data_IF_883708384123
#
_entry.id   IF_883708384123
#
_cell.length_a   1.000
_cell.length_b   1.000
_cell.length_c   1.000
_cell.angle_alpha   90.00
_cell.angle_beta   90.00
_cell.angle_gamma   90.00
#
_symmetry.space_group_name_H-M   'P 1'
#
loop_
_entity.id
_entity.type
_entity.pdbx_description
1 polymer ?
#
# COMPACT_ATOMS: atom_id res chain seq x y z
N UNK A 1 -3.88 -7.10 9.31
CA UNK A 1 -3.13 -5.86 9.10
C UNK A 1 -3.73 -4.62 9.55
N UNK A 2 -5.18 -4.21 9.53
CA UNK A 2 -6.01 -3.11 10.33
C UNK A 2 -5.49 -2.79 11.16
N UNK A 3 -5.69 -3.68 12.62
CA UNK A 3 -5.27 -3.36 13.58
C UNK A 3 -3.80 -2.83 14.04
N UNK A 4 -2.96 -3.88 13.05
CA UNK A 4 -1.42 -3.55 13.30
C UNK A 4 -1.39 -2.17 12.44
N UNK A 5 -2.12 -1.19 11.74
CA UNK A 5 -1.76 0.09 11.69
C UNK A 5 -2.50 0.73 12.45
N UNK A 6 -3.68 0.66 13.26
CA UNK A 6 -4.02 1.62 13.92
C UNK A 6 -2.87 1.55 15.01
N UNK A 7 -2.63 0.44 16.22
CA UNK A 7 -1.51 0.87 16.84
C UNK A 7 -0.21 1.02 16.19
N UNK A 8 0.41 0.98 15.41
CA UNK A 8 1.45 1.72 14.62
C UNK A 8 1.13 3.11 14.80
N UNK A 9 0.12 3.84 14.20
CA UNK A 9 -0.22 4.83 13.85
C UNK A 9 -0.43 5.62 15.00
N UNK A 10 -1.47 5.07 16.25
CA UNK A 10 -0.93 5.64 17.80
C UNK A 10 0.21 5.73 18.34
N UNK A 11 1.23 4.96 17.61
CA UNK A 11 2.67 4.98 18.25
C UNK A 11 2.52 3.82 19.19
N UNK A 12 1.68 2.77 19.42
CA UNK A 12 1.66 2.23 20.28
C UNK A 12 2.64 0.60 19.83
N UNK A 13 3.07 0.59 18.68
CA UNK A 13 3.50 -0.57 17.54
C UNK A 13 4.78 0.05 17.38
N UNK A 14 6.03 -0.76 16.72
CA UNK A 14 7.26 -0.10 16.72
C UNK A 14 7.07 -0.99 15.61
N UNK A 15 8.03 -0.42 14.62
CA UNK A 15 8.52 -0.64 13.19
C UNK A 15 8.64 -1.83 13.05
N UNK A 16 9.61 -2.81 13.87
CA UNK A 16 9.98 -4.20 13.59
C UNK A 16 8.54 -4.83 14.09
N UNK A 17 8.01 -4.53 14.48
CA UNK A 17 7.01 -5.48 14.82
C UNK A 17 5.80 -5.78 13.86
N UNK A 18 5.73 -4.32 13.13
CA UNK A 18 5.05 -4.32 12.37
C UNK A 18 5.16 -5.13 11.20
N UNK A 19 6.85 -5.13 10.58
CA UNK A 19 7.35 -5.87 9.94
C UNK A 19 7.24 -7.69 10.09
N UNK A 20 7.59 -7.81 11.06
CA UNK A 20 6.73 -9.15 11.67
C UNK A 20 5.69 -9.79 11.43
N UNK A 21 5.05 -8.96 11.89
CA UNK A 21 3.36 -9.06 11.54
C UNK A 21 3.07 -9.39 10.12
N UNK A 22 3.38 -8.15 9.42
CA UNK A 22 3.46 -8.26 8.06
C UNK A 22 4.15 -9.80 7.60
N UNK A 23 5.32 -10.23 7.48
CA UNK A 23 5.99 -11.12 7.54
C UNK A 23 5.09 -12.47 7.65
N UNK A 24 4.41 -12.80 8.85
CA UNK A 24 3.78 -13.88 9.65
C UNK A 24 2.77 -13.90 8.37
N UNK A 25 1.69 -12.44 8.33
CA UNK A 25 0.53 -12.52 7.36
C UNK A 25 0.94 -12.93 5.75
N UNK A 26 1.81 -12.76 5.28
CA UNK A 26 2.41 -13.37 4.22
C UNK A 26 2.52 -15.04 4.27
N UNK A 27 3.30 -15.12 4.91
CA UNK A 27 3.38 -16.64 5.04
C UNK A 27 2.11 -17.31 5.43
N UNK A 28 1.44 -16.93 6.18
CA UNK A 28 0.28 -17.67 6.38
C UNK A 28 -0.55 -17.83 5.14
N UNK A 29 -1.32 -16.71 4.44
CA UNK A 29 -1.41 -16.45 2.98
C UNK A 29 -0.80 -17.41 1.89
N UNK A 30 0.66 -17.44 2.30
CA UNK A 30 1.37 -18.65 1.20
C UNK A 30 0.71 -20.15 1.38
N UNK A 31 0.67 -20.39 2.72
CA UNK A 31 0.48 -21.81 2.89
C UNK A 31 -1.46 -21.91 2.33
N UNK A 32 -2.12 -20.85 2.92
CA UNK A 32 -3.59 -20.78 2.34
C UNK A 32 -3.78 -20.83 0.69
N UNK A 33 -2.82 -20.32 -0.13
CA UNK A 33 -3.10 -19.73 -1.92
C UNK A 33 -3.29 -21.06 -2.36
N UNK A 34 -2.66 -22.43 -1.95
CA UNK A 34 -3.07 -23.54 -2.53
C UNK A 34 -5.05 -24.11 -2.70
N UNK A 35 -4.98 -24.02 -1.27
CA UNK A 35 -6.23 -24.46 -0.73
C UNK A 35 -8.01 -23.09 -1.05
N UNK A 36 -6.81 -22.12 -2.17
CA UNK A 36 -8.17 -21.21 -2.18
C UNK A 36 -8.83 -21.40 -3.39
N UNK A 37 -10.14 -21.25 -3.82
CA UNK A 37 -10.22 -21.77 -5.33
C UNK A 37 -9.90 -20.16 -5.79
N UNK A 38 -8.74 -20.80 -6.90
CA UNK A 38 -8.65 -20.11 -7.40
C UNK A 38 -9.72 -19.46 -8.99
N UNK A 39 -10.18 -18.41 -8.46
CA UNK A 39 -11.29 -17.75 -9.23
C UNK A 39 -10.23 -17.10 -10.63
N UNK A 40 -10.03 -17.43 -11.61
CA UNK A 40 -9.46 -17.07 -12.79
C UNK A 40 -8.97 -15.65 -12.86
N UNK A 41 -9.64 -14.90 -11.84
CA UNK A 41 -9.10 -13.08 -12.07
C UNK A 41 -9.17 -13.15 -10.73
N UNK A 42 -8.18 -13.21 -10.22
CA UNK A 42 -7.40 -12.45 -9.46
C UNK A 42 -6.60 -11.10 -9.85
N UNK A 43 -8.23 -10.41 -9.86
CA UNK A 43 -8.13 -9.28 -10.24
C UNK A 43 -7.43 -8.06 -9.48
N UNK A 44 -6.02 -7.77 -9.59
CA UNK A 44 -5.12 -6.73 -8.73
C UNK A 44 -6.05 -5.30 -8.38
N UNK A 45 -5.85 -5.14 -7.05
CA UNK A 45 -6.90 -3.86 -7.12
C UNK A 45 -6.49 -2.44 -7.57
N UNK A 46 -4.89 -2.68 -8.44
CA UNK A 46 -4.12 -1.76 -9.23
C UNK A 46 -2.66 -2.27 -9.00
N UNK A 47 -1.92 -1.21 -9.94
CA UNK A 47 -0.78 -1.47 -10.03
C UNK A 47 0.20 0.10 -9.17
N UNK A 48 1.13 -0.21 -8.42
CA UNK A 48 1.60 0.57 -7.93
C UNK A 48 3.53 0.62 -8.07
N UNK A 49 3.96 1.79 -8.69
CA UNK A 49 5.20 1.64 -9.06
C UNK A 49 6.17 2.65 -7.83
N UNK A 50 6.91 1.86 -7.42
CA UNK A 50 7.76 2.33 -5.97
C UNK A 50 9.45 2.21 -6.28
N UNK A 51 10.70 3.64 -6.61
CA UNK A 51 11.76 3.53 -6.41
C UNK A 51 12.25 4.40 -5.05
N UNK A 52 13.39 3.99 -4.49
CA UNK A 52 14.23 4.38 -4.44
C UNK A 52 15.00 5.76 -4.86
N UNK A 53 14.71 7.07 -5.14
CA UNK A 53 15.49 7.76 -6.18
C UNK A 53 17.37 7.86 -6.07
N UNK A 54 17.41 8.38 -7.28
CA UNK A 54 19.25 8.40 -7.55
C UNK A 54 19.82 8.78 -6.15
N UNK A 55 21.03 7.99 -6.42
CA UNK A 55 22.26 8.28 -5.33
C UNK A 55 21.66 8.14 -3.67
N UNK A 56 20.09 7.15 -3.65
CA UNK A 56 19.80 7.05 -2.30
C UNK A 56 19.72 5.83 -1.99
N UNK A 57 20.12 4.74 -1.33
CA UNK A 57 20.14 3.52 -0.59
C UNK A 57 19.16 3.08 0.74
N UNK A 58 18.72 4.51 0.93
CA UNK A 58 17.65 3.48 1.91
C UNK A 58 16.53 3.19 1.93
N UNK A 59 15.98 2.20 2.05
CA UNK A 59 14.71 1.69 1.67
C UNK A 59 13.73 0.54 2.85
N UNK A 60 14.22 0.69 3.73
CA UNK A 60 13.26 0.25 4.72
C UNK A 60 11.73 0.33 4.88
N UNK A 61 11.65 1.88 4.64
CA UNK A 61 10.50 2.36 4.13
C UNK A 61 9.85 2.35 3.27
N UNK A 62 10.45 2.02 2.05
CA UNK A 62 9.89 1.81 0.84
C UNK A 62 9.58 -0.08 0.75
N UNK A 63 10.49 -0.34 1.49
CA UNK A 63 10.11 -2.24 1.54
C UNK A 63 9.09 -2.33 2.43
N UNK A 64 8.56 -1.59 3.35
CA UNK A 64 7.34 -1.31 4.15
C UNK A 64 6.06 -1.14 3.41
N UNK A 65 6.03 -0.21 2.60
CA UNK A 65 5.11 0.06 1.66
C UNK A 65 4.47 -1.01 0.92
N UNK A 66 5.74 -1.42 0.19
CA UNK A 66 5.61 -2.71 -0.29
C UNK A 66 4.96 -3.76 0.06
N UNK A 67 5.62 -4.28 0.85
CA UNK A 67 5.05 -5.26 1.62
C UNK A 67 3.24 -5.30 2.48
N UNK A 68 3.13 -3.46 2.60
CA UNK A 68 1.84 -3.28 3.18
C UNK A 68 0.36 -3.26 2.42
N UNK A 69 0.99 -2.53 0.63
CA UNK A 69 0.36 -2.94 -0.63
C UNK A 69 -0.25 -4.43 -0.75
N UNK A 70 0.85 -5.10 -0.78
CA UNK A 70 1.18 -6.72 -1.52
C UNK A 70 0.27 -7.24 -0.71
N UNK A 71 -0.01 -7.26 0.57
CA UNK A 71 -0.68 -7.87 1.47
C UNK A 71 -2.09 -7.49 1.62
N UNK A 72 -2.21 -6.46 0.48
CA UNK A 72 -3.99 -5.46 0.61
C UNK A 72 -4.47 -5.50 -1.11
N UNK A 73 -3.59 -6.48 -1.66
CA UNK A 73 -4.08 -6.99 -3.18
C UNK A 73 -3.67 -5.76 -4.33
N UNK A 74 -3.02 -5.11 -4.09
CA UNK A 74 -1.81 -4.35 -4.94
C UNK A 74 -1.44 -5.20 -5.38
N UNK A 75 -1.03 -5.13 -6.92
CA UNK A 75 0.60 -5.01 -7.81
C UNK A 75 1.51 -4.34 -7.12
N UNK A 76 2.73 -4.82 -6.76
CA UNK A 76 3.27 -3.80 -6.83
C UNK A 76 5.03 -3.63 -7.24
N UNK A 77 5.42 -3.28 -8.10
CA UNK A 77 6.69 -2.86 -9.04
C UNK A 77 7.49 -2.06 -8.70
N UNK A 78 8.53 -2.59 -7.10
CA UNK A 78 9.74 -2.40 -7.14
C UNK A 78 11.09 -2.58 -7.23
N UNK A 79 11.17 -1.24 -8.26
CA UNK A 79 12.61 -1.25 -8.77
C UNK A 79 13.98 -0.57 -7.72
N UNK A 80 13.77 -0.63 -6.44
CA UNK A 80 14.80 -1.11 -5.99
C UNK A 80 15.66 0.22 -5.40
N UNK A 81 16.36 0.08 -5.39
CA UNK A 81 17.39 1.76 -4.83
C UNK A 81 17.93 2.63 -5.73
N UNK A 82 18.45 3.89 -5.69
CA UNK A 82 19.21 4.51 -6.48
C UNK A 82 18.84 4.46 -8.61
N UNK A 83 17.55 4.86 -8.09
CA UNK A 83 16.69 4.79 -9.63
C UNK A 83 16.84 5.75 -9.89
N UNK A 84 17.76 5.39 -11.46
CA UNK A 84 17.27 6.98 -12.30
C UNK A 84 16.14 7.34 -12.68
N UNK A 85 15.74 8.77 -13.20
CA UNK A 85 14.36 8.86 -13.57
C UNK A 85 13.92 8.37 -14.90
N UNK A 86 15.11 7.93 -15.91
CA UNK A 86 14.41 6.72 -17.19
C UNK A 86 14.32 5.52 -16.93
N UNK A 87 14.35 5.05 -15.27
CA UNK A 87 14.38 3.92 -15.11
C UNK A 87 13.00 3.67 -14.87
N UNK A 88 12.51 4.64 -13.91
CA UNK A 88 11.02 4.85 -13.76
C UNK A 88 10.08 5.41 -14.63
N UNK A 89 10.51 5.58 -15.34
CA UNK A 89 9.43 6.34 -16.32
C UNK A 89 9.44 4.89 -17.47
N UNK A 90 10.42 4.21 -17.73
CA UNK A 90 10.39 2.96 -18.54
C UNK A 90 9.60 1.70 -18.43
N UNK A 91 9.63 1.91 -16.81
CA UNK A 91 8.80 0.72 -15.81
C UNK A 91 7.57 1.19 -15.80
N UNK A 92 7.28 3.00 -15.86
CA UNK A 92 5.80 3.52 -15.36
C UNK A 92 5.36 2.54 -17.06
N UNK A 93 5.81 3.22 -18.38
CA UNK A 93 5.16 2.53 -19.38
C UNK A 93 5.36 1.31 -20.41
N UNK A 94 5.86 0.64 -19.13
CA UNK A 94 6.15 -1.18 -19.60
C UNK A 94 4.76 -1.65 -18.69
N UNK A 95 4.43 -1.48 -17.38
CA UNK A 95 3.59 -1.75 -16.53
C UNK A 95 2.47 -0.69 -16.26
N UNK A 96 2.35 0.52 -17.10
CA UNK A 96 1.11 1.06 -16.83
C UNK A 96 0.40 1.35 -15.44
N UNK A 97 1.59 1.82 -14.45
CA UNK A 97 1.09 1.65 -12.78
C UNK A 97 0.04 3.07 -12.64
N UNK A 98 -0.71 2.31 -11.74
CA UNK A 98 -2.03 3.46 -11.36
C UNK A 98 -1.30 4.78 -10.33
N UNK A 99 -0.31 4.39 -10.04
CA UNK A 99 0.44 5.32 -9.41
C UNK A 99 1.81 4.93 -9.18
N UNK A 100 2.40 5.96 -8.68
CA UNK A 100 4.14 6.40 -8.52
C UNK A 100 4.67 6.55 -7.57
N UNK A 101 5.40 6.05 -6.50
CA UNK A 101 5.64 6.65 -5.15
C UNK A 101 7.15 6.15 -5.38
N UNK A 102 8.06 7.88 -4.42
CA UNK A 102 9.33 7.64 -5.04
C UNK A 102 9.68 7.91 -3.71
N UNK A 103 10.59 7.55 -3.05
CA UNK A 103 11.56 7.30 -1.66
C UNK A 103 12.62 7.77 -1.57
N UNK A 104 13.62 8.77 -0.61
CA UNK A 104 14.66 9.09 -0.22
C UNK A 104 14.48 9.92 1.23
N UNK A 105 15.58 9.40 1.67
CA UNK A 105 16.24 9.94 3.21
C UNK A 105 16.90 11.01 3.29
N UNK A 106 18.12 11.23 2.21
CA UNK A 106 18.49 12.57 1.93
C UNK A 106 18.02 13.93 1.79
N UNK A 107 18.71 14.71 2.39
CA UNK A 107 18.32 15.96 1.75
C UNK A 107 18.39 16.39 0.00
N UNK A 108 19.26 15.90 -0.16
CA UNK A 108 19.92 15.93 -1.31
C UNK A 108 18.85 15.18 -2.34
N UNK A 109 17.82 14.21 -1.91
CA UNK A 109 17.11 12.95 -2.79
C UNK A 109 15.61 14.05 -2.78
N UNK A 110 15.63 15.11 -2.57
CA UNK A 110 14.87 15.97 -2.64
C UNK A 110 14.96 16.50 -4.15
N UNK A 111 16.00 17.12 -4.28
CA UNK A 111 16.28 17.80 -5.54
C UNK A 111 16.21 16.88 -6.45
N UNK A 112 16.46 15.39 -6.24
CA UNK A 112 16.06 14.76 -7.41
C UNK A 112 14.69 14.25 -7.74
N UNK A 113 14.06 14.40 -6.50
CA UNK A 113 12.38 14.04 -6.82
C UNK A 113 11.84 15.82 -7.57
N UNK A 114 12.25 16.67 -7.24
CA UNK A 114 11.84 17.26 -8.34
C UNK A 114 12.01 17.54 -9.37
N UNK A 115 13.36 17.21 -9.78
CA UNK A 115 14.30 16.44 -11.72
C UNK A 115 12.74 15.92 -11.52
N UNK A 116 12.80 14.85 -11.01
CA UNK A 116 11.96 13.73 -11.77
C UNK A 116 10.39 13.84 -11.76
N UNK A 117 10.04 15.28 -11.32
CA UNK A 117 8.71 15.32 -11.55
C UNK A 117 8.65 16.26 -12.87
N UNK A 118 9.53 16.93 -12.75
CA UNK A 118 9.88 17.67 -14.47
C UNK A 118 9.77 16.51 -15.62
N UNK A 119 10.62 15.64 -15.45
CA UNK A 119 10.33 14.41 -16.30
C UNK A 119 9.78 13.61 -16.52
N UNK A 120 8.71 13.63 -15.91
CA UNK A 120 7.80 12.78 -15.84
C UNK A 120 6.62 13.72 -16.67
N UNK A 121 6.36 15.33 -16.15
CA UNK A 121 5.62 16.02 -17.19
C UNK A 121 6.74 15.95 -18.82
N UNK A 122 7.53 15.81 -19.00
CA UNK A 122 8.51 15.86 -20.56
C UNK A 122 7.68 14.66 -20.86
N UNK A 123 7.59 13.26 -19.93
CA UNK A 123 7.00 12.11 -20.30
C UNK A 123 5.55 11.79 -20.75
N UNK A 124 4.85 13.08 -20.11
CA UNK A 124 3.06 13.34 -20.67
C UNK A 124 2.83 12.26 -19.27
N UNK A 125 3.26 11.59 -18.59
CA UNK A 125 2.76 11.17 -17.28
C UNK A 125 1.75 11.95 -16.03
N UNK A 126 0.82 11.16 -15.87
CA UNK A 126 -0.18 12.28 -14.94
C UNK A 126 -0.59 11.41 -14.25
N UNK A 127 -0.40 9.94 -13.93
CA UNK A 127 -0.76 8.93 -12.70
C UNK A 127 -0.26 9.95 -11.63
N UNK A 128 -1.09 9.84 -9.93
CA UNK A 128 -0.66 10.17 -9.49
C UNK A 128 0.24 9.92 -8.87
N UNK A 129 1.49 10.64 -7.91
CA UNK A 129 2.80 10.63 -7.63
C UNK A 129 2.66 10.97 -5.66
N UNK A 130 3.36 9.73 -4.85
CA UNK A 130 3.63 9.88 -3.65
C UNK A 130 4.81 10.37 -3.59
N UNK A 131 5.39 10.90 -2.61
CA UNK A 131 6.70 11.23 -2.08
C UNK A 131 6.66 11.17 -0.48
N UNK A 132 7.73 10.05 -0.54
CA UNK A 132 7.88 9.50 1.15
C UNK A 132 9.38 9.30 1.74
N UNK A 133 9.76 10.10 2.72
CA UNK A 133 10.95 9.84 3.22
C UNK A 133 11.14 10.70 4.34
N UNK A 134 11.64 10.72 5.23
CA UNK A 134 12.26 11.39 6.40
C UNK A 134 12.72 12.93 6.18
N UNK A 135 13.39 12.89 4.93
CA UNK A 135 13.53 14.03 4.46
C UNK A 135 12.57 15.70 3.69
N UNK A 136 11.36 15.10 3.98
CA UNK A 136 10.55 15.43 3.54
C UNK A 136 9.28 16.29 4.29
N UNK A 137 9.25 17.11 3.99
CA UNK A 137 7.78 17.33 4.44
C UNK A 137 6.57 18.10 4.27
N UNK A 138 5.48 18.27 4.49
CA UNK A 138 3.71 18.35 4.06
C UNK A 138 4.35 19.55 3.19
N UNK A 139 5.02 20.30 3.86
CA UNK A 139 4.43 21.93 3.36
C UNK A 139 5.95 21.70 1.99
N UNK A 140 6.69 21.47 1.76
CA UNK A 140 8.27 20.76 0.62
C UNK A 140 7.13 19.97 -0.49
N UNK A 141 5.98 19.26 0.08
CA UNK A 141 5.55 18.17 -1.03
C UNK A 141 4.41 18.90 -1.36
N UNK A 142 3.24 19.79 -1.00
CA UNK A 142 2.52 20.50 -1.05
C UNK A 142 2.45 21.78 -1.62
N UNK A 143 3.32 22.64 -1.42
CA UNK A 143 3.79 23.43 -2.03
C UNK A 143 4.65 23.60 -3.61
N UNK A 144 5.92 23.30 -3.12
CA UNK A 144 6.88 23.37 -3.97
C UNK A 144 7.09 22.25 -4.69
N UNK A 145 6.48 20.96 -4.42
CA UNK A 145 6.87 19.75 -5.66
C UNK A 145 5.44 19.66 -6.13
N UNK A 146 4.21 19.96 -5.73
CA UNK A 146 2.64 20.30 -6.63
C UNK A 146 2.90 21.18 -7.56
N UNK A 147 3.74 22.57 -7.57
CA UNK A 147 3.91 23.46 -8.10
C UNK A 147 4.51 23.08 -9.72
N UNK A 148 5.05 22.00 -9.87
CA UNK A 148 6.04 21.69 -10.65
C UNK A 148 5.32 20.63 -11.22
N UNK A 149 4.37 19.69 -10.86
CA UNK A 149 3.98 18.43 -11.32
C UNK A 149 2.41 18.45 -11.91
N UNK A 150 2.41 17.83 -12.92
CA UNK A 150 1.13 18.32 -13.71
C UNK A 150 -0.57 17.71 -13.37
N UNK A 151 0.31 16.21 -12.66
CA UNK A 151 -0.65 15.37 -12.36
C UNK A 151 -0.55 15.61 -10.18
N UNK A 152 -1.24 15.01 -9.79
CA UNK A 152 -1.49 14.79 -8.49
C UNK A 152 -0.25 14.40 -7.66
N UNK A 153 0.09 15.44 -6.38
CA UNK A 153 0.94 14.86 -5.60
C UNK A 153 0.52 14.77 -4.37
N UNK A 154 1.02 13.68 -3.36
CA UNK A 154 0.67 13.44 -2.96
C UNK A 154 2.04 13.14 -1.29
N UNK A 155 1.83 13.76 -0.12
CA UNK A 155 2.57 13.30 0.98
C UNK A 155 2.59 11.66 1.46
N UNK A 156 3.30 11.09 1.34
CA UNK A 156 3.10 9.39 1.82
C UNK A 156 4.29 9.55 3.49
N UNK A 157 3.21 9.91 4.13
CA UNK A 157 3.68 10.49 5.65
C UNK A 157 4.30 8.74 6.28
N UNK A 158 3.41 7.39 5.80
CA UNK A 158 3.71 6.04 6.39
C UNK A 158 2.81 5.35 5.54
N UNK A 159 3.32 4.10 4.97
CA UNK A 159 2.67 3.07 4.55
C UNK A 159 1.02 2.88 4.82
N UNK A 160 0.60 3.10 5.56
CA UNK A 160 -1.32 3.00 5.86
C UNK A 160 -1.58 4.39 5.17
N UNK A 161 -0.98 5.41 5.36
CA UNK A 161 -1.52 6.54 4.61
C UNK A 161 -1.35 6.25 3.07
N UNK A 162 -0.52 5.92 2.54
CA UNK A 162 -0.19 5.48 1.00
C UNK A 162 -1.58 4.27 0.83
N UNK A 163 -1.69 3.21 1.72
CA UNK A 163 -2.51 2.08 1.24
C UNK A 163 -3.94 2.73 1.29
N UNK A 164 -4.21 3.87 2.23
CA UNK A 164 -5.86 4.46 2.64
C UNK A 164 -5.95 5.36 1.73
N UNK A 165 -4.91 5.87 0.95
CA UNK A 165 -5.18 6.50 -0.06
C UNK A 165 -4.67 5.86 -1.70
N UNK A 166 -4.17 4.74 -1.79
CA UNK A 166 -4.75 3.81 -2.95
C UNK A 166 -5.97 3.25 -2.79
N UNK A 167 -6.33 2.70 -1.89
CA UNK A 167 -7.55 2.22 -1.67
C UNK A 167 -8.87 3.76 -1.92
N UNK A 168 -8.83 5.20 -1.49
CA UNK A 168 -10.33 5.87 -2.02
C UNK A 168 -9.87 6.13 -3.67
N UNK A 169 -8.09 6.05 -4.26
CA UNK A 169 -8.25 6.56 -5.31
C UNK A 169 -8.64 5.26 -6.11
N UNK A 170 -8.21 4.46 -5.97
CA UNK A 170 -9.29 3.30 -6.97
C UNK A 170 -10.34 2.92 -6.88
N UNK A 171 -11.37 3.64 -5.88
CA UNK A 171 -12.54 3.54 -5.56
C UNK A 171 -13.09 4.12 -6.52
N UNK A 172 -12.81 5.89 -6.42
CA UNK A 172 -13.25 6.79 -7.19
C UNK A 172 -12.83 6.39 -8.54
N UNK A 173 -11.74 6.28 -8.93
CA UNK A 173 -11.26 5.89 -10.64
C UNK A 173 -11.78 4.82 -10.68
N UNK A 174 -12.59 4.22 -10.42
CA UNK A 174 -13.61 2.79 -10.90
C UNK A 174 -14.95 3.81 -11.02
N UNK A 175 -15.29 4.85 -10.66
CA UNK A 175 -16.46 5.38 -10.59
C UNK A 175 -16.28 7.07 -11.58
N UNK A 176 -15.41 7.32 -11.88
CA UNK A 176 -15.20 8.76 -12.52
C UNK A 176 -15.00 9.83 -11.40
N UNK A 177 -14.79 9.57 -10.26
CA UNK A 177 -14.89 10.65 -9.61
C UNK A 177 -12.94 11.11 -9.25
N UNK A 178 -12.48 11.05 -10.33
CA UNK A 178 -10.77 11.20 -9.93
C UNK A 178 -10.58 12.11 -11.04
N UNK A 179 -9.86 13.05 -11.37
CA UNK A 179 -9.16 13.52 -12.49
C UNK A 179 -7.88 13.48 -12.02
N UNK A 180 -6.80 13.32 -13.16
CA UNK A 180 -5.15 13.38 -13.26
C UNK A 180 -4.74 14.48 -12.22
N UNK A 181 -5.29 15.72 -12.71
CA UNK A 181 -5.02 16.63 -12.46
C UNK A 181 -5.71 17.64 -11.00
N UNK A 182 -6.88 17.53 -11.04
CA UNK A 182 -7.27 18.31 -10.03
C UNK A 182 -7.64 17.15 -8.60
N UNK A 183 -7.31 15.62 -8.81
CA UNK A 183 -7.27 14.65 -7.99
C UNK A 183 -9.06 14.36 -7.72
N UNK A 184 -9.48 14.03 -6.38
CA UNK A 184 -10.59 13.87 -6.45
C UNK A 184 -11.55 15.33 -6.69
N UNK A 185 -12.69 14.49 -7.24
CA UNK A 185 -13.63 15.88 -7.75
C UNK A 185 -14.60 15.52 -6.71
N UNK A 186 -15.13 17.00 -5.78
CA UNK A 186 -15.81 17.29 -5.11
C UNK A 186 -17.26 16.65 -5.31
N UNK A 187 -17.04 16.04 -4.27
CA UNK A 187 -19.11 15.38 -4.62
C UNK A 187 -20.06 16.42 -3.93
N UNK A 188 -20.07 17.15 -4.69
CA UNK A 188 -21.57 18.14 -4.65
C UNK A 188 -22.71 17.62 -5.19
N UNK A 189 -22.77 16.18 -6.07
CA UNK A 189 -23.83 15.55 -6.57
C UNK A 189 -23.78 14.19 -6.50
N UNK A 190 -23.38 13.16 -5.76
CA UNK A 190 -23.44 11.73 -5.73
C UNK A 190 -23.91 11.13 -4.81
N UNK A 191 -25.02 11.02 -5.42
CA UNK A 191 -26.33 9.97 -4.26
C UNK A 191 -25.62 9.01 -4.39
N UNK A 192 -25.02 8.08 -3.87
CA UNK A 192 -24.49 6.67 -3.58
C UNK A 192 -25.52 5.76 -3.28
N UNK A 193 -25.86 5.46 -5.05
CA UNK A 193 -27.54 4.20 -4.28
C UNK A 193 -26.39 3.03 -3.87
N UNK A 194 -26.20 3.07 -2.54
CA UNK A 194 -25.91 1.83 -1.73
C UNK A 194 -26.36 0.63 -2.49
N UNK A 195 -26.10 -0.44 -2.99
CA UNK A 195 -26.86 -1.63 -3.07
C UNK A 195 -27.35 -2.20 -2.04
N UNK A 196 -29.01 -2.52 -2.87
CA UNK A 196 -29.53 -2.83 -1.59
C UNK A 196 -29.19 -4.22 -0.71
N UNK A 197 -29.30 -4.46 0.56
CA UNK A 197 -28.76 -5.37 1.15
C UNK A 197 -29.38 -6.90 0.34
N UNK A 198 -27.84 -7.43 0.53
CA UNK A 198 -28.25 -8.81 -0.24
C UNK A 198 -29.08 -9.44 1.19
N UNK A 199 -30.52 -10.10 0.54
CA UNK A 199 -31.61 -10.44 1.31
C UNK A 199 -30.68 -12.06 1.83
N UNK A 200 -30.85 -12.53 3.26
CA UNK A 200 -30.45 -13.71 3.70
C UNK A 200 -30.96 -15.01 2.96
N UNK A 201 -30.51 -15.80 2.16
CA UNK A 201 -30.50 -16.98 1.97
C UNK A 201 -28.98 -17.46 1.65
N UNK A 202 -28.44 -18.10 2.41
CA UNK A 202 -27.67 -19.54 2.75
C UNK A 202 -27.34 -20.19 3.85
N UNK A 203 -27.65 -20.98 3.74
CA UNK A 203 -28.07 -21.48 4.93
C UNK A 203 -26.87 -22.85 5.11
N UNK A 204 -26.18 -23.12 3.92
CA UNK A 204 -25.41 -23.93 3.62
C UNK A 204 -23.67 -23.84 4.05
N UNK A 205 -23.98 -22.58 3.93
CA UNK A 205 -22.10 -22.05 4.43
C UNK A 205 -21.47 -21.93 6.00
N UNK A 206 -22.91 -22.37 6.81
CA UNK A 206 -22.76 -22.41 8.11
C UNK A 206 -22.25 -23.84 8.74
N UNK A 207 -22.45 -24.79 7.82
CA UNK A 207 -22.10 -26.25 8.17
C UNK A 207 -20.43 -26.45 7.53
N UNK A 208 -19.82 -25.83 6.55
CA UNK A 208 -18.45 -25.92 6.09
C UNK A 208 -17.69 -24.96 6.90
N UNK A 209 -18.06 -23.71 7.70
CA UNK A 209 -17.09 -22.86 8.29
C UNK A 209 -17.16 -23.72 9.88
N UNK A 210 -18.21 -24.62 10.34
CA UNK A 210 -18.16 -25.64 11.84
C UNK A 210 -17.40 -26.90 11.10
N UNK A 211 -17.07 -27.32 10.07
CA UNK A 211 -15.84 -28.33 9.71
C UNK A 211 -14.75 -27.98 9.64
N UNK A 212 -14.51 -26.48 9.19
CA UNK A 212 -13.18 -25.95 9.08
C UNK A 212 -12.59 -25.32 10.65
N UNK A 213 -13.59 -25.11 12.05
CA UNK A 213 -13.26 -24.82 12.86
C UNK A 213 -12.59 -26.25 13.69
N UNK A 214 -13.42 -27.10 13.36
CA UNK A 214 -13.31 -28.58 14.11
C UNK A 214 -11.64 -28.87 13.58
N UNK A 215 -11.35 -28.68 12.32
CA UNK A 215 -10.48 -28.93 11.72
C UNK A 215 -8.55 -27.87 12.82
N UNK A 216 -9.36 -27.12 12.91
CA UNK A 216 -8.41 -25.91 13.58
C UNK A 216 -7.98 -26.15 15.33
N UNK A 217 -8.86 -26.71 15.74
CA UNK A 217 -8.66 -27.23 16.86
C UNK A 217 -8.16 -28.21 17.59
N UNK A 218 -6.78 -28.66 16.49
CA UNK A 218 -5.87 -29.68 16.03
C UNK A 218 -4.24 -29.16 16.31
N UNK A 219 -4.01 -28.02 16.44
CA UNK A 219 -2.60 -27.21 17.06
C UNK A 219 -2.55 -26.89 18.09
N UNK A 220 -2.58 -27.66 19.04
CA UNK A 220 -2.18 -27.01 20.48
C UNK A 220 -0.80 -26.52 20.46
N UNK A 221 -0.06 -26.87 19.37
CA UNK A 221 1.41 -26.49 19.55
C UNK A 221 1.70 -24.82 19.18
N UNK A 222 0.54 -24.42 18.19
CA UNK A 222 0.30 -23.55 18.08
C UNK A 222 -0.10 -22.33 18.85
N UNK A 223 -1.30 -22.61 19.47
CA UNK A 223 -1.62 -21.90 20.61
C UNK A 223 -0.36 -21.68 21.87
N UNK A 224 0.55 -22.85 22.25
CA UNK A 224 1.39 -22.37 22.87
C UNK A 224 2.70 -21.24 22.51
N UNK A 225 2.68 -21.47 21.04
CA UNK A 225 3.43 -20.34 20.79
C UNK A 225 3.15 -18.86 20.14
N UNK A 226 2.02 -18.96 20.25
CA UNK A 226 1.29 -17.66 20.83
C UNK A 226 1.37 -17.18 22.33
N UNK A 227 0.65 -18.22 23.06
CA UNK A 227 1.39 -17.69 24.81
C UNK A 227 2.54 -17.56 24.96
N UNK A 228 3.48 -17.67 24.45
CA UNK A 228 4.99 -17.45 24.51
C UNK A 228 5.13 -16.39 23.83
N UNK A 229 4.42 -15.89 23.24
CA UNK A 229 4.69 -14.66 22.19
C UNK A 229 3.69 -13.04 23.00
N UNK A 230 3.10 -13.34 23.67
CA UNK A 230 1.85 -12.94 24.63
C UNK A 230 2.26 -12.69 26.40
N UNK A 231 3.65 -13.22 26.59
CA UNK A 231 3.63 -13.65 27.81
C UNK A 231 5.01 -12.18 28.21
N UNK A 232 4.55 -11.69 29.35
CA UNK A 232 5.78 -10.44 29.17
C UNK A 232 6.53 -11.25 29.88
N UNK A 233 8.19 -10.77 29.46
CA UNK A 233 9.36 -11.16 29.35
C UNK A 233 9.55 -10.51 31.29
N UNK A 234 8.84 -11.69 32.11
CA UNK A 234 9.59 -10.98 33.13
C UNK A 234 11.57 -11.33 33.56
N UNK A 235 11.81 -9.83 34.01
CA UNK A 235 13.58 -9.80 33.87
C UNK A 235 13.87 -9.81 35.07
N UNK A 236 14.41 -11.52 35.44
CA UNK A 236 15.28 -11.11 36.10
C UNK A 236 17.05 -11.22 36.15
#
# INVERSE_FOLDING_TARGET
>A
MKVVGDLFGSGQMQLPFVLQSAETMKYAVSILEPFMETTEDKVSKGKFLIATVKGDVHDIGKNLVDIILTNNGYDVINLGIKQDVTAIIDAQKLHKADCIAMSGLLVKSTAFMKDNLQAFNDANIKVPVILGGAALTPKFVNEDCNSIYNGKILYGKDAFTDLKFMNEYMANKKVGNWSDTEGFLDDKNIKIKLPKSISKKDSTKKSQIKSLEKKLEINEDFNRSLECLLSPCSSK
#
